data_IF_378431773809
#
_entry.id   IF_378431773809
#
_cell.length_a   1.000
_cell.length_b   1.000
_cell.length_c   1.000
_cell.angle_alpha   90.00
_cell.angle_beta   90.00
_cell.angle_gamma   90.00
#
_symmetry.space_group_name_H-M   'P 1'
#
loop_
_entity.id
_entity.type
_entity.pdbx_description
1 polymer ?
#
# COMPACT_ATOMS: atom_id res chain seq x y z
N UNK A 1 -39.89 27.80 -16.62
CA UNK A 1 -41.15 26.67 -17.30
C UNK A 1 -40.23 25.35 -16.87
N UNK A 2 -41.58 24.96 -16.02
CA UNK A 2 -41.34 23.46 -15.40
C UNK A 2 -41.63 22.48 -16.33
N UNK A 3 -41.06 21.46 -17.02
CA UNK A 3 -41.25 20.50 -17.25
C UNK A 3 -41.72 19.08 -16.37
N UNK A 4 -43.00 19.18 -16.55
CA UNK A 4 -43.64 17.75 -15.09
C UNK A 4 -43.75 16.72 -16.39
N UNK A 5 -42.76 15.61 -16.00
CA UNK A 5 -42.19 14.34 -16.64
C UNK A 5 -43.74 13.32 -15.95
N UNK A 6 -44.84 13.07 -16.77
CA UNK A 6 -46.04 12.66 -16.51
C UNK A 6 -45.45 11.15 -16.37
N UNK A 7 -45.77 10.61 -15.45
CA UNK A 7 -45.68 9.35 -14.52
C UNK A 7 -47.07 8.26 -15.63
N UNK A 8 -47.04 7.79 -16.51
CA UNK A 8 -47.72 6.47 -16.70
C UNK A 8 -47.88 5.88 -16.36
N UNK A 9 -48.60 4.77 -16.01
CA UNK A 9 -48.20 3.28 -15.21
C UNK A 9 -48.54 2.17 -16.76
N UNK A 10 -48.87 1.00 -16.22
CA UNK A 10 -48.04 -0.36 -16.22
C UNK A 10 -48.13 -1.04 -17.99
N UNK A 11 -47.16 -2.33 -17.89
CA UNK A 11 -47.18 -3.36 -18.94
C UNK A 11 -46.27 -3.19 -20.07
N UNK A 12 -45.35 -3.13 -19.66
CA UNK A 12 -44.79 -4.51 -20.39
C UNK A 12 -43.10 -4.63 -20.59
N UNK A 13 -42.70 -5.27 -19.10
CA UNK A 13 -41.46 -5.19 -19.10
C UNK A 13 -41.15 -6.25 -20.48
N UNK A 14 -40.25 -6.03 -21.44
CA UNK A 14 -39.92 -7.33 -22.03
C UNK A 14 -38.90 -7.89 -21.30
N UNK A 15 -39.05 -9.14 -21.20
CA UNK A 15 -38.15 -10.07 -20.31
C UNK A 15 -37.25 -10.70 -21.17
N UNK A 16 -35.83 -9.51 -21.16
CA UNK A 16 -35.43 -10.32 -22.13
C UNK A 16 -34.82 -11.67 -21.96
N UNK A 17 -34.83 -12.19 -23.29
CA UNK A 17 -34.59 -14.01 -23.51
C UNK A 17 -33.31 -14.28 -23.08
N UNK A 18 -33.32 -15.35 -23.03
CA UNK A 18 -32.06 -15.94 -22.51
C UNK A 18 -30.67 -16.12 -23.27
N UNK A 19 -31.06 -15.81 -25.12
CA UNK A 19 -30.14 -15.44 -26.09
C UNK A 19 -29.86 -13.91 -25.87
N UNK A 20 -30.34 -12.93 -25.44
CA UNK A 20 -30.62 -11.33 -25.47
C UNK A 20 -29.50 -11.32 -23.83
N UNK A 21 -29.66 -12.15 -23.04
CA UNK A 21 -28.86 -12.70 -21.71
C UNK A 21 -27.38 -12.96 -22.20
N UNK A 22 -27.15 -14.15 -23.03
CA UNK A 22 -26.09 -14.85 -23.28
C UNK A 22 -25.17 -13.74 -24.21
N UNK A 23 -26.05 -12.93 -25.09
CA UNK A 23 -25.22 -11.48 -25.76
C UNK A 23 -24.46 -10.50 -24.68
N UNK A 24 -25.90 -10.34 -24.19
CA UNK A 24 -25.48 -8.94 -22.68
C UNK A 24 -24.05 -9.75 -22.00
N UNK A 25 -24.07 -10.86 -21.78
CA UNK A 25 -22.84 -11.64 -20.83
C UNK A 25 -21.44 -11.81 -21.40
N UNK A 26 -21.66 -12.11 -22.86
CA UNK A 26 -20.91 -11.84 -23.71
C UNK A 26 -20.18 -10.51 -24.14
N UNK A 27 -21.09 -9.34 -23.97
CA UNK A 27 -20.41 -8.53 -24.06
C UNK A 27 -19.66 -7.57 -22.37
N UNK A 28 -20.14 -7.77 -21.69
CA UNK A 28 -20.12 -7.71 -20.47
C UNK A 28 -18.58 -8.49 -19.64
N UNK A 29 -18.32 -9.68 -20.41
CA UNK A 29 -17.04 -10.58 -20.33
C UNK A 29 -16.17 -9.46 -20.46
N UNK A 30 -16.21 -9.24 -22.15
CA UNK A 30 -15.57 -8.17 -23.13
C UNK A 30 -15.13 -6.77 -21.70
N UNK A 31 -15.74 -6.22 -21.62
CA UNK A 31 -15.88 -5.02 -20.55
C UNK A 31 -15.18 -5.40 -19.43
N UNK A 32 -15.10 -6.44 -18.90
CA UNK A 32 -14.91 -6.90 -17.68
C UNK A 32 -13.13 -7.05 -17.92
N UNK A 33 -12.82 -7.66 -19.20
CA UNK A 33 -11.49 -7.91 -19.68
C UNK A 33 -10.89 -6.60 -19.91
N UNK A 34 -11.92 -5.50 -20.36
CA UNK A 34 -11.13 -4.50 -20.50
C UNK A 34 -10.57 -3.41 -19.11
N UNK A 35 -11.77 -3.39 -18.23
CA UNK A 35 -11.80 -3.27 -16.66
C UNK A 35 -10.36 -3.85 -16.30
N UNK A 36 -10.37 -4.97 -16.19
CA UNK A 36 -9.13 -5.49 -15.62
C UNK A 36 -7.86 -5.16 -16.40
N UNK A 37 -7.89 -5.11 -17.35
CA UNK A 37 -6.56 -4.34 -17.91
C UNK A 37 -6.70 -3.02 -17.54
N UNK A 38 -7.29 -1.99 -17.22
CA UNK A 38 -7.14 -0.70 -16.79
C UNK A 38 -6.68 -0.72 -15.09
N UNK A 39 -6.74 -1.71 -14.23
CA UNK A 39 -6.75 -1.78 -12.96
C UNK A 39 -5.52 -2.21 -12.96
N UNK A 40 -5.08 -3.50 -14.63
CA UNK A 40 -3.58 -3.45 -14.02
C UNK A 40 -2.37 -2.48 -14.37
N UNK A 41 -2.95 -2.09 -15.46
CA UNK A 41 -2.40 -0.05 -15.84
C UNK A 41 -2.21 0.49 -14.54
N UNK A 42 -3.28 0.78 -13.61
CA UNK A 42 -3.87 1.37 -12.77
C UNK A 42 -3.00 1.38 -11.90
N UNK A 43 -3.07 0.13 -11.35
CA UNK A 43 -1.83 -0.19 -10.01
C UNK A 43 -0.51 -0.13 -10.60
N UNK A 44 -0.23 -0.83 -11.52
CA UNK A 44 1.48 -0.56 -12.07
C UNK A 44 1.95 0.96 -12.27
N UNK A 45 0.94 2.01 -12.59
CA UNK A 45 1.07 3.24 -11.96
C UNK A 45 1.25 3.47 -11.13
N UNK A 46 0.28 3.37 -10.16
CA UNK A 46 0.25 3.47 -8.20
C UNK A 46 1.57 3.07 -8.12
N UNK A 47 1.99 1.64 -8.30
CA UNK A 47 3.28 1.17 -7.84
C UNK A 47 4.58 2.29 -8.36
N UNK A 48 4.44 2.39 -9.36
CA UNK A 48 5.49 3.90 -9.71
C UNK A 48 5.90 4.79 -8.95
N UNK A 49 4.48 5.80 -8.79
CA UNK A 49 4.83 6.30 -7.63
C UNK A 49 4.98 6.26 -6.64
N UNK A 50 4.63 4.99 -5.76
CA UNK A 50 5.02 4.39 -4.48
C UNK A 50 6.57 4.80 -4.42
N UNK A 51 7.13 4.02 -5.97
CA UNK A 51 8.62 3.55 -5.51
C UNK A 51 8.91 5.15 -5.69
N UNK A 52 8.77 6.17 -6.51
CA UNK A 52 9.19 7.52 -6.85
C UNK A 52 9.18 8.41 -4.91
N UNK A 53 7.80 7.79 -4.78
CA UNK A 53 7.59 8.41 -3.36
C UNK A 53 8.42 7.71 -2.48
N UNK A 54 9.07 6.54 -2.40
CA UNK A 54 9.65 6.17 -1.58
C UNK A 54 11.28 6.71 -1.53
N UNK A 55 11.52 6.69 -2.76
CA UNK A 55 12.65 7.64 -2.92
C UNK A 55 13.10 8.82 -2.39
N UNK A 56 11.78 9.56 -2.58
CA UNK A 56 12.04 10.86 -2.09
C UNK A 56 11.99 11.20 -0.60
N UNK A 57 11.05 10.36 -0.17
CA UNK A 57 11.27 9.87 1.44
C UNK A 57 12.92 9.83 1.76
N UNK A 58 13.65 9.04 0.71
CA UNK A 58 14.95 8.32 1.71
C UNK A 58 15.79 9.57 1.34
N UNK A 59 15.58 10.60 -0.26
CA UNK A 59 15.94 11.64 0.00
C UNK A 59 15.81 13.18 1.25
N UNK A 60 14.57 12.92 1.61
CA UNK A 60 14.25 13.72 2.39
C UNK A 60 15.50 13.41 4.00
N UNK A 61 15.38 12.06 4.30
CA UNK A 61 15.99 11.73 5.16
C UNK A 61 17.54 12.30 5.57
N UNK A 62 18.54 11.84 4.20
CA UNK A 62 19.59 11.86 4.03
C UNK A 62 20.00 13.63 3.68
N UNK A 63 18.92 14.36 3.37
CA UNK A 63 19.31 15.62 3.75
C UNK A 63 18.71 15.98 4.72
N UNK A 64 18.33 15.59 6.14
CA UNK A 64 17.90 16.23 7.04
C UNK A 64 19.41 15.55 8.09
N UNK A 65 20.35 14.48 7.26
CA UNK A 65 21.02 14.03 7.88
C UNK A 65 22.21 14.99 7.83
N UNK A 66 22.46 14.99 6.53
CA UNK A 66 23.53 16.02 6.16
C UNK A 66 23.31 17.55 6.44
N UNK A 67 22.19 18.25 6.94
CA UNK A 67 21.63 19.44 7.68
C UNK A 67 22.28 18.86 9.34
N UNK A 68 22.09 18.48 9.70
CA UNK A 68 22.29 18.08 11.16
C UNK A 68 23.92 17.81 11.16
N UNK A 69 24.69 17.20 10.37
CA UNK A 69 26.29 17.32 10.51
C UNK A 69 26.71 18.92 10.13
N UNK A 70 26.19 19.45 9.40
CA UNK A 70 26.80 20.45 8.59
C UNK A 70 26.50 22.01 10.05
N UNK A 71 25.34 21.55 10.74
CA UNK A 71 25.30 22.22 11.68
C UNK A 71 26.07 22.00 12.48
N UNK A 72 26.45 20.89 12.65
CA UNK A 72 27.72 20.51 14.23
C UNK A 72 29.08 20.90 13.77
N UNK A 73 28.90 20.74 12.49
CA UNK A 73 30.64 21.40 11.57
C UNK A 73 31.02 22.95 12.35
N UNK A 74 30.11 23.44 11.68
CA UNK A 74 29.74 24.82 11.66
C UNK A 74 29.85 25.33 13.52
N UNK A 75 29.36 24.55 14.44
CA UNK A 75 29.32 24.54 15.68
C UNK A 75 30.90 24.37 16.36
N UNK A 76 31.54 23.13 15.84
CA UNK A 76 33.05 22.84 15.73
C UNK A 76 33.93 24.02 15.40
N UNK A 77 33.27 24.83 13.82
CA UNK A 77 34.75 25.85 13.29
C UNK A 77 34.64 27.21 14.35
N UNK A 78 32.83 27.22 14.61
CA UNK A 78 33.06 28.75 15.49
C UNK A 78 33.78 28.96 16.74
N UNK A 79 33.58 27.52 17.48
CA UNK A 79 34.75 27.12 18.83
C UNK A 79 36.54 27.32 18.21
N UNK A 80 36.39 26.79 17.15
CA UNK A 80 37.88 26.72 16.52
C UNK A 80 38.21 28.11 15.98
N UNK A 81 37.82 29.25 15.77
CA UNK A 81 37.37 30.41 15.48
C UNK A 81 37.38 31.28 16.97
N UNK A 82 36.31 30.94 17.79
CA UNK A 82 36.96 31.98 18.89
C UNK A 82 37.70 31.56 19.54
N UNK A 83 38.56 30.35 19.95
CA UNK A 83 39.88 30.15 20.75
C UNK A 83 40.86 30.51 19.67
N UNK A 84 41.07 30.40 18.84
CA UNK A 84 42.49 31.35 17.58
C UNK A 84 41.90 33.01 17.96
N UNK A 85 41.07 33.09 17.78
CA UNK A 85 40.98 34.75 18.14
C UNK A 85 41.40 35.14 19.80
N UNK A 86 40.75 34.06 21.00
CA UNK A 86 41.29 34.79 22.00
C UNK A 86 42.47 34.52 21.94
N UNK A 87 43.36 33.40 21.49
CA UNK A 87 45.24 33.12 21.36
C UNK A 87 45.71 34.54 20.80
N UNK A 88 45.07 35.08 19.79
CA UNK A 88 45.99 36.23 18.97
C UNK A 88 45.64 37.47 19.45
N UNK A 89 44.57 37.94 20.16
CA UNK A 89 43.96 38.91 20.67
C UNK A 89 45.16 39.07 21.95
N UNK A 90 45.25 37.93 22.62
CA UNK A 90 46.32 38.21 24.22
C UNK A 90 47.92 38.23 23.10
N UNK A 91 48.22 37.71 22.03
CA UNK A 91 49.38 37.56 21.73
C UNK A 91 49.72 39.04 21.47
N UNK A 92 48.77 40.16 20.60
CA UNK A 92 48.59 41.54 20.13
C UNK A 92 48.61 42.26 21.42
N UNK A 93 48.19 41.89 22.61
CA UNK A 93 48.10 42.91 24.09
C UNK A 93 48.90 42.51 24.49
N UNK A 94 50.05 41.35 24.46
CA UNK A 94 51.57 41.47 24.62
C UNK A 94 52.75 42.07 23.89
N UNK A 95 52.10 42.23 22.34
CA UNK A 95 52.96 42.74 21.62
C UNK A 95 52.68 44.26 22.04
N UNK A 96 51.27 44.68 22.28
CA UNK A 96 51.25 46.18 22.71
C UNK A 96 51.92 46.58 24.03
N UNK A 97 52.01 45.96 24.67
CA UNK A 97 52.17 46.02 25.92
C UNK A 97 54.03 46.11 26.87
N UNK A 98 54.76 44.96 25.79
CA UNK A 98 55.71 45.05 26.10
C UNK A 98 56.81 45.53 24.75
N UNK A 99 56.23 46.50 24.04
CA UNK A 99 56.98 47.02 22.72
C UNK A 99 58.11 45.94 21.98
N UNK A 100 57.52 44.90 21.33
CA UNK A 100 58.21 43.60 21.39
C UNK A 100 59.16 44.14 19.54
N UNK A 101 59.09 45.01 18.98
CA UNK A 101 59.73 45.24 18.04
C UNK A 101 61.18 45.88 18.44
N UNK A 102 61.12 46.66 19.35
CA UNK A 102 63.02 46.66 20.10
C UNK A 102 63.24 45.56 20.80
N UNK A 103 61.99 44.77 21.88
CA UNK A 103 63.25 43.49 22.63
C UNK A 103 63.52 42.46 21.65
N UNK A 104 63.02 41.99 20.46
CA UNK A 104 63.50 40.94 19.73
C UNK A 104 64.61 41.24 18.90
N UNK A 105 64.84 42.75 18.59
CA UNK A 105 66.39 42.68 17.92
C UNK A 105 67.07 42.89 19.37
N UNK A 106 66.60 43.42 19.78
CA UNK A 106 67.33 43.77 21.58
C UNK A 106 68.10 42.41 22.00
N UNK A 107 67.39 41.46 21.92
CA UNK A 107 67.53 40.06 22.46
C UNK A 107 68.38 39.18 21.22
N UNK A 108 68.50 39.96 20.33
CA UNK A 108 69.48 39.13 19.26
C UNK A 108 70.53 40.18 19.14
N UNK A 109 70.58 41.24 19.74
CA UNK A 109 72.11 41.94 19.99
C UNK A 109 72.75 42.41 21.36
N UNK A 110 71.75 41.31 21.83
CA UNK A 110 72.48 40.88 23.32
C UNK A 110 73.19 39.25 23.57
N UNK A 111 73.41 38.79 21.82
CA UNK A 111 73.72 37.14 21.76
C UNK A 111 75.07 37.23 22.48
N UNK A 112 75.49 35.99 23.44
CA UNK A 112 76.86 36.42 23.60
C UNK A 112 77.87 35.84 22.31
N UNK A 113 77.39 35.14 21.60
CA UNK A 113 78.54 34.84 20.57
C UNK A 113 77.77 34.50 19.05
N UNK A 114 78.29 34.34 18.47
CA UNK A 114 77.53 34.09 16.81
C UNK A 114 76.93 33.10 16.83
N UNK A 115 77.22 31.83 17.53
CA UNK A 115 76.61 30.62 17.60
C UNK A 115 74.94 30.78 18.10
N UNK A 116 75.03 31.51 19.31
CA UNK A 116 74.04 31.96 20.07
C UNK A 116 72.91 32.74 19.19
N UNK A 117 73.80 33.68 18.15
CA UNK A 117 73.08 34.66 17.57
C UNK A 117 72.31 33.99 16.28
N UNK A 118 72.83 32.87 15.89
CA UNK A 118 72.39 32.46 14.94
C UNK A 118 71.15 31.41 15.21
N UNK A 119 71.41 30.53 16.50
CA UNK A 119 70.25 29.94 17.20
C UNK A 119 68.78 30.74 17.80
N UNK A 120 69.47 32.03 18.02
CA UNK A 120 67.78 33.09 18.60
C UNK A 120 67.26 33.93 17.43
N UNK A 121 68.01 33.74 15.82
CA UNK A 121 67.64 34.00 14.68
C UNK A 121 66.67 32.88 14.22
N UNK A 122 67.12 31.81 13.77
CA UNK A 122 66.37 30.25 13.87
C UNK A 122 64.91 30.63 14.78
N UNK A 123 65.59 30.79 15.61
CA UNK A 123 64.07 30.43 16.57
C UNK A 123 62.90 31.93 16.32
N UNK A 124 63.68 32.90 16.04
CA UNK A 124 62.57 33.80 15.87
C UNK A 124 62.07 33.56 14.35
N UNK A 125 62.40 33.02 13.42
CA UNK A 125 61.96 32.08 12.13
C UNK A 125 61.01 30.92 12.48
N UNK A 126 61.39 30.35 13.56
CA UNK A 126 60.29 29.46 13.70
C UNK A 126 58.96 29.84 14.17
N UNK A 127 59.01 30.95 15.37
CA UNK A 127 58.32 31.30 15.61
C UNK A 127 57.28 32.25 15.07
N UNK A 128 57.80 32.93 14.21
CA UNK A 128 57.45 34.17 12.87
C UNK A 128 56.15 33.60 12.20
N UNK A 129 57.24 32.02 11.72
CA UNK A 129 56.17 31.28 11.10
C UNK A 129 55.11 30.48 11.23
N UNK A 130 55.28 30.45 12.44
CA UNK A 130 54.17 29.44 13.33
C UNK A 130 52.52 30.36 13.36
N UNK A 131 53.21 31.64 13.84
CA UNK A 131 52.25 33.01 13.93
C UNK A 131 51.60 32.63 12.48
N UNK A 132 52.79 33.46 11.58
CA UNK A 132 51.67 33.40 10.12
C UNK A 132 50.96 32.14 10.14
N UNK A 133 51.51 31.08 9.84
CA UNK A 133 50.56 29.60 10.10
C UNK A 133 49.26 29.80 10.54
N UNK A 134 48.95 30.35 12.43
CA UNK A 134 48.05 30.54 12.78
C UNK A 134 46.83 31.45 12.02
N UNK A 135 47.18 33.13 11.61
CA UNK A 135 46.51 33.79 10.92
C UNK A 135 45.83 33.35 9.54
N UNK A 136 46.66 32.54 8.96
CA UNK A 136 46.54 31.86 7.44
C UNK A 136 45.45 30.86 7.92
N UNK A 137 45.74 29.33 9.25
CA UNK A 137 44.75 28.71 9.06
C UNK A 137 43.20 29.39 9.71
N UNK A 138 42.92 30.47 11.00
CA UNK A 138 42.53 31.08 11.42
C UNK A 138 41.31 31.48 9.71
N UNK A 139 41.85 32.22 8.77
CA UNK A 139 41.48 32.88 7.43
C UNK A 139 40.68 31.94 7.03
N UNK A 140 41.48 30.92 6.64
CA UNK A 140 40.93 29.37 6.50
C UNK A 140 39.45 29.18 7.24
N UNK A 141 39.95 28.64 8.02
CA UNK A 141 38.44 28.12 8.94
C UNK A 141 37.53 29.73 9.11
N UNK A 142 37.52 31.15 8.41
CA UNK A 142 36.32 31.59 8.28
C UNK A 142 36.04 31.59 7.11
N UNK A 143 36.41 30.98 6.12
CA UNK A 143 36.19 30.72 4.80
C UNK A 143 35.38 29.26 4.82
N UNK A 144 35.65 28.46 5.41
CA UNK A 144 35.10 27.14 6.16
C UNK A 144 34.00 27.44 5.73
N UNK A 145 33.66 28.46 7.50
CA UNK A 145 32.26 28.48 8.13
C UNK A 145 31.22 29.71 6.93
N UNK A 146 32.18 29.89 6.03
CA UNK A 146 30.96 30.98 5.13
C UNK A 146 30.35 30.22 4.17
N UNK A 147 31.11 28.97 3.53
CA UNK A 147 30.77 27.67 3.04
C UNK A 147 29.70 27.14 3.48
N UNK A 148 30.38 26.79 4.87
CA UNK A 148 29.06 25.38 5.65
C UNK A 148 27.82 26.50 6.06
N UNK A 149 27.55 27.87 6.01
CA UNK A 149 26.85 28.32 6.06
C UNK A 149 25.74 28.19 4.86
N UNK A 150 26.17 28.84 3.86
CA UNK A 150 26.00 28.82 3.12
C UNK A 150 25.32 27.33 2.24
N UNK A 151 26.09 26.49 2.53
CA UNK A 151 25.39 24.94 2.41
C UNK A 151 24.69 24.34 3.36
N UNK A 152 24.68 24.82 4.11
CA UNK A 152 23.30 24.81 5.27
C UNK A 152 22.13 25.56 4.68
N UNK A 153 22.23 27.13 4.42
CA UNK A 153 21.16 27.25 3.94
C UNK A 153 20.79 26.51 2.30
N UNK A 154 21.08 26.50 1.77
CA UNK A 154 20.67 25.68 0.23
C UNK A 154 20.17 23.94 0.75
N UNK A 155 20.89 23.49 1.54
CA UNK A 155 20.29 22.08 1.53
C UNK A 155 19.00 22.78 2.50
N UNK A 156 18.91 23.67 3.81
CA UNK A 156 17.26 23.94 3.95
C UNK A 156 16.44 23.98 3.42
N UNK A 157 16.44 25.11 2.02
CA UNK A 157 15.66 24.87 1.16
C UNK A 157 14.99 24.01 0.43
N UNK A 158 16.15 23.36 -0.03
CA UNK A 158 15.88 22.17 -0.79
C UNK A 158 15.27 20.80 0.41
N UNK A 159 15.13 20.81 1.60
CA UNK A 159 14.59 20.11 2.11
C UNK A 159 13.12 20.63 2.04
N UNK A 160 13.05 21.73 2.62
CA UNK A 160 11.60 21.98 2.62
C UNK A 160 10.87 21.86 0.86
N UNK A 161 11.26 22.24 0.12
CA UNK A 161 10.65 22.08 -1.28
C UNK A 161 10.73 20.74 -1.86
N UNK A 162 11.52 19.59 -0.98
CA UNK A 162 11.06 17.94 -1.20
C UNK A 162 9.91 17.51 -0.27
N UNK A 163 10.12 18.16 1.25
CA UNK A 163 8.74 18.21 1.98
C UNK A 163 7.76 18.28 1.72
N UNK A 164 7.41 19.40 0.90
CA UNK A 164 6.36 19.84 -0.15
C UNK A 164 5.78 18.80 -1.39
N UNK A 165 6.83 18.66 -1.73
CA UNK A 165 6.68 17.41 -3.19
C UNK A 165 6.10 16.47 -2.30
N UNK A 166 6.83 15.86 -1.24
CA UNK A 166 6.53 14.85 -0.56
C UNK A 166 4.72 14.60 -0.09
N UNK A 167 4.06 15.79 0.04
CA UNK A 167 3.20 15.83 0.79
C UNK A 167 2.08 15.99 -0.58
N UNK A 168 2.27 16.73 -1.66
CA UNK A 168 1.93 16.62 -2.57
C UNK A 168 1.80 14.95 -3.51
N UNK A 169 2.71 14.73 -3.83
CA UNK A 169 3.04 13.08 -4.09
C UNK A 169 2.11 12.23 -3.06
N UNK A 170 1.94 12.21 -2.05
CA UNK A 170 1.44 11.38 -0.55
C UNK A 170 -0.21 11.65 -1.44
N UNK A 171 -0.36 12.72 -1.40
CA UNK A 171 -2.01 13.12 -1.90
C UNK A 171 -2.35 12.40 -2.89
N UNK A 172 -1.91 12.89 -4.16
CA UNK A 172 -1.64 12.07 -5.57
C UNK A 172 -2.00 10.35 -5.88
N UNK A 173 -0.89 10.09 -4.70
CA UNK A 173 -1.33 7.81 -4.67
C UNK A 173 -2.11 8.17 -3.98
N UNK A 174 -2.38 8.62 -2.93
CA UNK A 174 -4.13 8.09 -2.06
C UNK A 174 -5.21 8.70 -2.95
N UNK A 175 -5.23 9.43 -3.53
CA UNK A 175 -6.52 9.43 -4.34
C UNK A 175 -6.22 8.60 -5.60
N UNK A 176 -5.34 8.43 -6.13
CA UNK A 176 -4.84 7.41 -7.19
C UNK A 176 -5.45 5.62 -6.58
N UNK A 177 -5.22 5.20 -5.50
CA UNK A 177 -5.73 3.96 -4.97
C UNK A 177 -6.93 4.51 -4.62
N UNK A 178 -7.66 5.05 -3.83
CA UNK A 178 -8.79 5.12 -3.82
C UNK A 178 -9.53 5.07 -4.84
N UNK A 179 -9.59 5.65 -6.11
CA UNK A 179 -10.32 5.74 -7.60
C UNK A 179 -10.03 4.38 -7.94
N UNK A 180 -8.66 3.94 -7.79
CA UNK A 180 -8.20 1.79 -8.05
C UNK A 180 -9.96 1.02 -7.02
N UNK A 181 -10.03 1.54 -5.77
CA UNK A 181 -10.15 0.68 -5.11
C UNK A 181 -11.83 0.94 -5.95
N UNK A 182 -12.06 2.31 -5.43
CA UNK A 182 -13.58 2.11 -6.58
C UNK A 182 -14.05 1.51 -7.20
N UNK A 183 -13.31 1.39 -8.70
CA UNK A 183 -12.77 0.74 -9.80
C UNK A 183 -13.86 -0.41 -9.17
N UNK A 184 -12.86 -1.18 -8.69
CA UNK A 184 -12.45 -2.58 -8.60
C UNK A 184 -14.32 -3.09 -7.68
N UNK A 185 -14.52 -1.84 -6.53
CA UNK A 185 -15.49 -2.44 -5.99
C UNK A 185 -16.90 -2.30 -6.91
N UNK A 186 -17.08 -1.05 -7.68
CA UNK A 186 -18.01 -1.20 -8.73
C UNK A 186 -17.88 -2.05 -10.04
N UNK A 187 -16.86 -2.70 -10.47
CA UNK A 187 -16.83 -4.31 -11.43
C UNK A 187 -17.04 -5.08 -10.94
N UNK A 188 -16.71 -5.64 -9.13
CA UNK A 188 -17.53 -6.65 -8.30
C UNK A 188 -18.97 -6.58 -8.14
N UNK A 189 -19.16 -5.24 -8.05
CA UNK A 189 -20.82 -5.27 -7.80
C UNK A 189 -21.50 -5.87 -9.21
N UNK A 190 -21.16 -5.25 -10.63
CA UNK A 190 -21.81 -5.59 -11.75
C UNK A 190 -21.84 -6.81 -11.65
N UNK A 191 -20.80 -7.52 -11.77
CA UNK A 191 -20.45 -9.27 -11.66
C UNK A 191 -21.55 -9.92 -10.91
N UNK A 192 -21.57 -9.53 -9.27
CA UNK A 192 -22.65 -10.34 -8.78
C UNK A 192 -23.97 -10.01 -8.89
N UNK A 193 -24.52 -8.42 -9.28
CA UNK A 193 -25.86 -8.46 -10.10
C UNK A 193 -25.74 -9.39 -11.40
N UNK A 194 -25.24 -9.63 -12.41
CA UNK A 194 -25.44 -10.39 -13.77
C UNK A 194 -25.70 -11.95 -13.05
N UNK A 195 -24.47 -12.57 -12.19
CA UNK A 195 -24.45 -13.97 -11.63
C UNK A 195 -25.78 -13.98 -11.05
N UNK A 196 -26.40 -13.57 -10.38
CA UNK A 196 -27.75 -13.27 -9.65
C UNK A 196 -28.87 -12.99 -10.93
N UNK A 197 -29.08 -12.41 -11.50
CA UNK A 197 -30.11 -12.40 -12.59
C UNK A 197 -30.30 -13.28 -13.40
N UNK A 198 -29.03 -14.27 -13.74
CA UNK A 198 -28.81 -15.37 -14.51
C UNK A 198 -29.32 -16.16 -14.17
N UNK A 199 -28.85 -16.77 -12.73
CA UNK A 199 -29.42 -17.59 -12.08
C UNK A 199 -31.24 -17.28 -11.57
N UNK A 200 -31.44 -16.45 -11.38
CA UNK A 200 -33.02 -16.38 -11.38
C UNK A 200 -33.67 -16.81 -13.17
N UNK A 201 -32.89 -16.48 -13.94
CA UNK A 201 -33.69 -16.55 -15.20
C UNK A 201 -33.89 -17.70 -15.83
N UNK A 202 -32.63 -18.55 -15.06
CA UNK A 202 -32.21 -19.93 -15.22
C UNK A 202 -33.24 -20.78 -14.73
N UNK A 203 -33.80 -20.60 -14.00
CA UNK A 203 -34.82 -21.14 -13.04
C UNK A 203 -36.03 -20.86 -13.18
N UNK A 204 -36.16 -19.92 -13.81
CA UNK A 204 -37.79 -19.27 -14.61
C UNK A 204 -37.86 -20.17 -15.62
N UNK A 205 -36.90 -19.75 -16.55
CA UNK A 205 -36.76 -21.01 -18.00
C UNK A 205 -37.13 -22.19 -17.65
N UNK A 206 -36.37 -23.22 -16.76
CA UNK A 206 -36.79 -24.40 -16.57
C UNK A 206 -37.87 -24.57 -15.78
N UNK A 207 -38.59 -24.31 -15.09
CA UNK A 207 -40.13 -24.08 -14.31
C UNK A 207 -40.85 -23.70 -15.43
N UNK A 208 -40.43 -22.73 -16.17
CA UNK A 208 -41.36 -22.75 -17.41
C UNK A 208 -42.08 -24.01 -18.92
N UNK A 209 -40.67 -24.47 -18.76
CA UNK A 209 -40.32 -25.69 -20.12
C UNK A 209 -41.29 -26.82 -19.60
N UNK A 210 -41.05 -27.16 -17.89
CA UNK A 210 -41.71 -27.76 -17.19
C UNK A 210 -43.16 -27.89 -17.01
N UNK A 211 -43.44 -26.18 -16.76
CA UNK A 211 -45.28 -26.12 -17.11
C UNK A 211 -45.51 -26.50 -18.99
N UNK A 212 -45.04 -26.13 -19.47
CA UNK A 212 -44.76 -26.46 -20.78
C UNK A 212 -45.28 -27.81 -21.09
N UNK A 213 -44.33 -28.86 -20.47
CA UNK A 213 -44.64 -30.13 -20.49
C UNK A 213 -45.75 -30.66 -20.17
N UNK A 214 -45.87 -30.10 -18.64
CA UNK A 214 -47.04 -30.46 -18.49
C UNK A 214 -48.35 -30.12 -18.86
N UNK A 215 -47.86 -28.96 -19.33
CA UNK A 215 -49.74 -28.38 -20.38
C UNK A 215 -49.50 -29.62 -21.52
N UNK A 216 -48.95 -30.11 -22.32
CA UNK A 216 -48.64 -30.72 -23.40
C UNK A 216 -49.05 -32.37 -23.21
N UNK A 217 -48.76 -32.67 -22.00
CA UNK A 217 -48.86 -33.82 -21.10
C UNK A 217 -50.76 -33.88 -21.05
N UNK A 218 -50.86 -32.92 -20.55
CA UNK A 218 -52.42 -32.87 -20.24
C UNK A 218 -53.21 -32.87 -21.32
N UNK A 219 -52.69 -31.81 -22.24
CA UNK A 219 -53.55 -31.92 -23.70
C UNK A 219 -53.78 -33.49 -24.64
N UNK A 220 -52.16 -33.89 -24.51
CA UNK A 220 -52.56 -35.36 -25.07
C UNK A 220 -53.48 -36.21 -24.41
N UNK A 221 -52.99 -36.01 -23.06
CA UNK A 221 -54.11 -37.27 -22.25
C UNK A 221 -55.69 -36.77 -22.11
N UNK A 222 -56.36 -35.44 -23.06
CA UNK A 222 -57.61 -35.33 -23.36
C UNK A 222 -57.85 -35.66 -24.62
N UNK A 223 -57.08 -35.43 -25.40
CA UNK A 223 -57.41 -35.82 -26.95
C UNK A 223 -57.37 -36.94 -27.08
N UNK A 224 -57.34 -38.36 -26.23
CA UNK A 224 -56.94 -39.90 -26.03
C UNK A 224 -58.85 -40.30 -25.47
N UNK A 225 -59.36 -38.94 -24.89
CA UNK A 225 -60.46 -39.45 -24.81
C UNK A 225 -61.75 -39.02 -25.66
N UNK A 226 -61.66 -38.56 -26.57
CA UNK A 226 -62.60 -38.16 -27.29
C UNK A 226 -63.14 -39.01 -28.37
N UNK A 227 -62.42 -40.37 -28.52
CA UNK A 227 -62.95 -41.75 -29.54
C UNK A 227 -63.57 -42.49 -28.78
N UNK A 228 -64.67 -42.47 -27.66
CA UNK A 228 -65.51 -43.84 -27.76
C UNK A 228 -66.82 -43.22 -27.08
N UNK A 229 -67.56 -42.94 -27.64
CA UNK A 229 -69.18 -42.99 -27.39
C UNK A 229 -69.82 -44.12 -26.19
N UNK A 230 -70.31 -43.44 -25.28
CA UNK A 230 -71.99 -44.22 -24.44
C UNK A 230 -72.01 -45.38 -23.39
N UNK A 231 -71.84 -45.93 -22.80
CA UNK A 231 -73.02 -45.79 -22.27
C UNK A 231 -72.95 -47.34 -20.49
N UNK A 232 -72.88 -46.78 -19.64
CA UNK A 232 -73.75 -47.38 -18.42
C UNK A 232 -73.68 -46.57 -17.15
N UNK A 233 -75.03 -46.74 -16.68
CA UNK A 233 -75.06 -46.34 -15.39
C UNK A 233 -74.04 -47.02 -14.15
N UNK A 234 -74.07 -46.31 -12.75
CA UNK A 234 -75.08 -46.52 -11.63
C UNK A 234 -74.06 -45.44 -10.54
N UNK A 235 -75.22 -45.16 -10.12
CA UNK A 235 -74.98 -44.89 -8.47
C UNK A 235 -74.29 -44.06 -7.58
N UNK A 236 -74.72 -43.07 -6.80
CA UNK A 236 -74.52 -42.87 -4.98
C UNK A 236 -73.25 -42.45 -4.42
N UNK A 237 -73.62 -41.12 -3.97
CA UNK A 237 -72.78 -40.77 -2.88
C UNK A 237 -71.95 -40.36 -2.66
N UNK A 238 -72.08 -38.28 -2.57
CA UNK A 238 -71.31 -37.68 -1.16
C UNK A 238 -70.07 -38.77 -0.19
N UNK A 239 -69.45 -37.52 -0.39
CA UNK A 239 -69.69 -36.59 0.90
C UNK A 239 -67.99 -36.05 0.68
N UNK A 240 -68.69 -34.44 1.21
CA UNK A 240 -67.73 -33.52 2.09
C UNK A 240 -66.53 -34.17 3.07
N UNK A 241 -65.66 -33.59 3.20
CA UNK A 241 -65.07 -32.96 4.48
C UNK A 241 -63.25 -32.38 4.02
N UNK A 242 -63.61 -30.91 4.56
CA UNK A 242 -62.25 -30.43 5.04
C UNK A 242 -61.48 -31.02 5.93
N UNK A 243 -60.49 -30.84 6.52
CA UNK A 243 -59.55 -30.46 7.42
C UNK A 243 -58.40 -30.22 7.57
N UNK A 244 -57.81 -29.27 7.75
CA UNK A 244 -57.06 -28.55 8.62
C UNK A 244 -55.74 -29.27 9.36
N UNK A 245 -55.18 -28.74 9.49
CA UNK A 245 -53.66 -28.76 10.35
C UNK A 245 -53.32 -29.81 10.67
N UNK A 246 -51.93 -29.90 11.38
CA UNK A 246 -51.21 -29.52 12.19
C UNK A 246 -49.43 -29.84 11.93
N UNK A 247 -49.30 -28.84 12.36
CA UNK A 247 -47.70 -28.70 12.39
C UNK A 247 -46.69 -29.77 13.51
N UNK A 248 -45.96 -30.46 13.37
CA UNK A 248 -45.03 -30.56 14.44
C UNK A 248 -43.22 -30.67 14.16
N UNK A 249 -42.75 -29.99 14.60
CA UNK A 249 -41.60 -30.10 14.32
C UNK A 249 -41.50 -30.43 15.97
N UNK A 250 -39.79 -31.31 15.34
CA UNK A 250 -39.07 -32.09 16.39
C UNK A 250 -37.87 -31.92 15.90
N UNK A 251 -36.86 -30.69 17.06
CA UNK A 251 -35.35 -30.80 16.96
C UNK A 251 -35.26 -32.28 18.19
N UNK A 252 -34.49 -32.37 18.36
CA UNK A 252 -33.47 -33.21 19.02
C UNK A 252 -32.20 -33.29 19.61
N UNK A 253 -31.01 -32.76 19.95
CA UNK A 253 -29.77 -32.58 20.34
C UNK A 253 -28.52 -34.15 20.53
N UNK A 254 -27.38 -33.78 21.10
CA UNK A 254 -26.84 -34.27 21.51
C UNK A 254 -25.27 -33.81 21.34
N UNK A 255 -24.73 -33.17 22.68
CA UNK A 255 -23.47 -32.69 23.05
C UNK A 255 -23.19 -33.77 24.35
N UNK A 256 -22.32 -33.60 24.84
CA UNK A 256 -20.47 -33.06 24.97
C UNK A 256 -19.37 -33.49 25.19
N UNK A 257 -18.31 -32.94 25.57
CA UNK A 257 -16.93 -33.28 26.51
C UNK A 257 -15.73 -33.31 26.16
N UNK A 258 -14.54 -33.24 26.72
CA UNK A 258 -13.93 -31.80 27.03
C UNK A 258 -12.29 -31.85 27.05
N UNK A 259 -11.59 -31.36 26.89
CA UNK A 259 -10.14 -30.77 27.22
C UNK A 259 -9.09 -31.25 26.49
N UNK A 260 -8.23 -30.19 26.22
CA UNK A 260 -7.12 -29.36 26.98
C UNK A 260 -5.93 -28.83 26.01
N UNK A 261 -5.01 -28.56 25.42
CA UNK A 261 -4.71 -27.32 25.87
C UNK A 261 -4.07 -26.20 25.62
N UNK A 262 -4.57 -24.92 25.15
CA UNK A 262 -4.03 -23.61 24.58
C UNK A 262 -2.44 -23.32 24.77
N UNK A 263 -1.91 -22.79 23.95
CA UNK A 263 -1.11 -21.79 23.72
C UNK A 263 -1.36 -20.62 22.94
N UNK A 264 -1.78 -19.41 23.08
CA UNK A 264 -2.15 -18.40 22.45
C UNK A 264 -1.25 -17.15 22.86
N UNK A 265 -0.74 -16.48 22.04
CA UNK A 265 -0.25 -15.03 22.76
C UNK A 265 0.76 -14.37 21.93
N UNK A 266 0.33 -13.78 20.94
CA UNK A 266 0.75 -13.09 19.91
C UNK A 266 -0.05 -11.67 19.61
N UNK A 267 -0.77 -10.82 20.12
CA UNK A 267 -1.66 -9.76 19.07
C UNK A 267 -1.17 -9.02 18.87
N UNK A 268 -1.21 -9.35 17.86
CA UNK A 268 -0.61 -7.69 16.84
C UNK A 268 -1.24 -6.34 17.01
N UNK A 269 -0.64 -5.64 17.77
CA UNK A 269 -1.27 -4.30 17.91
C UNK A 269 -1.57 -3.59 16.92
N UNK A 270 -3.12 -3.27 16.70
CA UNK A 270 -3.86 -2.55 16.02
C UNK A 270 -3.84 -1.34 16.83
N UNK A 271 -2.88 -0.77 15.57
CA UNK A 271 -2.96 1.28 15.84
C UNK A 271 -3.71 1.57 14.31
N UNK A 272 -4.91 2.09 14.34
CA UNK A 272 -4.82 3.03 13.94
C UNK A 272 -4.73 4.24 13.21
N UNK A 273 -4.28 4.66 12.03
CA UNK A 273 -3.00 5.92 11.70
C UNK A 273 -4.21 6.91 11.45
N UNK A 274 -3.43 8.10 11.58
CA UNK A 274 -4.24 9.33 10.92
C UNK A 274 -4.91 9.51 10.01
N UNK A 275 -5.34 8.35 9.14
CA UNK A 275 -5.82 8.58 7.64
C UNK A 275 -7.19 7.59 8.09
N UNK A 276 -7.23 6.53 8.73
CA UNK A 276 -8.45 5.19 8.81
C UNK A 276 -7.79 4.28 8.22
N UNK A 277 -6.82 4.19 7.49
CA UNK A 277 -6.12 2.89 6.77
C UNK A 277 -5.96 1.85 8.44
N UNK A 278 -6.17 0.99 8.39
CA UNK A 278 -5.50 -0.51 9.40
C UNK A 278 -4.34 -0.62 9.30
N UNK A 279 -3.12 -0.24 10.22
CA UNK A 279 -1.66 -0.49 9.82
C UNK A 279 -1.68 -2.35 10.77
N UNK A 280 -1.09 -3.10 10.21
CA UNK A 280 -0.64 -4.38 11.04
C UNK A 280 0.61 -4.76 10.54
N UNK A 281 1.62 -5.14 11.49
CA UNK A 281 2.76 -6.26 11.66
C UNK A 281 2.23 -7.74 11.10
N UNK A 282 2.98 -8.33 9.98
CA UNK A 282 2.17 -9.64 9.49
C UNK A 282 3.58 -10.41 9.05
N UNK A 283 3.57 -11.61 8.89
CA UNK A 283 4.15 -12.72 8.76
C UNK A 283 3.98 -13.21 7.03
N UNK A 284 4.94 -12.80 6.17
CA UNK A 284 4.81 -12.82 5.17
C UNK A 284 5.41 -14.18 4.52
N UNK A 285 5.04 -15.14 3.57
CA UNK A 285 5.53 -15.77 2.66
C UNK A 285 5.49 -15.49 1.44
N UNK A 286 5.75 -16.28 0.39
CA UNK A 286 5.78 -15.64 -1.21
C UNK A 286 5.07 -17.13 -1.83
N UNK A 287 4.57 -17.17 -2.55
CA UNK A 287 3.50 -18.02 -3.93
C UNK A 287 4.17 -17.49 -5.32
N UNK A 288 3.84 -18.23 -6.36
CA UNK A 288 4.23 -18.16 -7.39
C UNK A 288 3.24 -19.13 -8.25
N UNK A 289 2.50 -18.66 -9.14
CA UNK A 289 1.58 -19.45 -9.97
C UNK A 289 2.70 -20.56 -10.84
N UNK A 290 3.86 -20.46 -11.07
CA UNK A 290 4.69 -21.15 -11.91
C UNK A 290 5.41 -22.21 -10.87
N UNK A 291 4.90 -22.31 -9.53
CA UNK A 291 5.17 -23.84 -8.67
C UNK A 291 3.84 -24.89 -8.98
N UNK A 292 4.67 -25.91 -8.86
CA UNK A 292 4.08 -26.86 -9.38
C UNK A 292 2.66 -27.15 -8.52
N UNK A 293 1.30 -27.61 -9.10
CA UNK A 293 0.33 -27.78 -8.32
C UNK A 293 -0.56 -26.50 -8.53
N UNK A 294 0.08 -25.43 -8.49
CA UNK A 294 -0.91 -24.30 -8.17
C UNK A 294 -1.22 -23.70 -9.68
N UNK A 295 -2.44 -23.11 -9.61
CA UNK A 295 -3.44 -22.58 -10.43
C UNK A 295 -2.83 -20.59 -10.81
N UNK A 296 -3.23 -20.63 -11.99
CA UNK A 296 -3.39 -19.05 -12.56
C UNK A 296 -4.42 -18.26 -12.02
N UNK A 297 -5.34 -18.94 -11.87
CA UNK A 297 -6.49 -18.45 -10.75
C UNK A 297 -6.53 -18.21 -9.37
N UNK A 298 -6.73 -16.99 -9.07
CA UNK A 298 -7.11 -16.57 -7.22
C UNK A 298 -8.71 -17.18 -6.92
N UNK A 299 -8.48 -16.83 -5.37
CA UNK A 299 -9.77 -17.77 -4.79
C UNK A 299 -11.08 -16.43 -5.87
N UNK A 300 -10.96 -15.33 -5.66
CA UNK A 300 -11.52 -14.81 -6.61
C UNK A 300 -11.70 -14.40 -7.86
N UNK A 301 -11.17 -15.64 -8.39
CA UNK A 301 -11.14 -15.79 -10.00
C UNK A 301 -10.07 -14.59 -10.66
N UNK A 302 -9.35 -13.66 -10.38
CA UNK A 302 -8.38 -12.92 -11.01
C UNK A 302 -6.74 -13.50 -11.57
N UNK A 303 -6.95 -13.35 -12.67
CA UNK A 303 -5.43 -14.28 -13.45
C UNK A 303 -4.25 -13.73 -13.30
N UNK A 304 -3.31 -14.19 -12.85
CA UNK A 304 -1.96 -13.77 -11.89
C UNK A 304 -1.13 -13.23 -13.22
N UNK A 305 -1.53 -14.13 -14.48
CA UNK A 305 -0.52 -13.92 -15.62
C UNK A 305 -0.94 -12.44 -16.28
N UNK A 306 -2.28 -12.18 -15.74
CA UNK A 306 -2.79 -10.72 -16.26
C UNK A 306 -2.24 -9.79 -15.12
N UNK A 307 -2.86 -9.50 -13.91
CA UNK A 307 -3.00 -9.35 -12.22
C UNK A 307 -1.89 -9.79 -11.83
N UNK A 308 -0.32 -9.52 -11.43
CA UNK A 308 0.23 -10.64 -10.54
C UNK A 308 0.28 -9.74 -9.56
N UNK A 309 -0.01 -8.60 -9.00
CA UNK A 309 0.38 -7.43 -8.12
C UNK A 309 -0.82 -8.12 -6.86
N UNK A 310 -0.82 -9.47 -6.78
CA UNK A 310 -1.70 -9.81 -5.87
C UNK A 310 -1.29 -10.63 -4.15
N UNK A 311 -1.80 -10.75 -3.09
CA UNK A 311 -1.35 -10.84 -1.80
C UNK A 311 -2.81 -11.90 -1.28
N UNK A 312 -2.36 -12.80 -1.34
CA UNK A 312 -3.17 -13.85 0.05
C UNK A 312 -3.30 -13.57 0.96
N UNK A 313 -4.35 -13.34 1.80
CA UNK A 313 -5.19 -12.86 3.16
C UNK A 313 -6.28 -13.70 3.49
N UNK A 314 -5.83 -13.66 4.95
CA UNK A 314 -7.34 -14.03 5.61
C UNK A 314 -8.55 -12.92 5.41
N UNK A 315 -9.59 -13.46 4.89
CA UNK A 315 -10.96 -12.32 4.30
C UNK A 315 -11.39 -12.01 5.84
N UNK A 316 -11.50 -12.58 7.17
CA UNK A 316 -11.85 -11.52 8.37
C UNK A 316 -10.74 -10.57 8.99
N UNK A 317 -9.99 -10.49 8.52
CA UNK A 317 -8.82 -9.45 8.85
C UNK A 317 -8.69 -8.17 7.51
N UNK A 318 -8.15 -8.72 6.13
CA UNK A 318 -8.71 -8.13 5.41
C UNK A 318 -9.10 -8.70 4.47
N UNK A 319 -10.64 -8.01 4.35
CA UNK A 319 -11.53 -8.34 2.79
C UNK A 319 -10.73 -8.52 1.86
N UNK A 320 -11.57 -9.67 0.78
CA UNK A 320 -10.67 -9.75 -0.31
C UNK A 320 -11.72 -8.33 -1.55
N UNK A 321 -10.81 -8.03 -2.24
CA UNK A 321 -10.83 -6.74 -3.32
C UNK A 321 -9.93 -5.29 -2.75
N UNK A 322 -10.33 -5.43 -1.28
CA UNK A 322 -9.45 -4.46 -0.83
C UNK A 322 -7.72 -4.87 -1.82
N UNK A 323 -6.98 -3.45 -1.76
CA UNK A 323 -5.84 -2.86 -1.88
C UNK A 323 -5.18 -2.87 -0.36
N UNK A 324 -3.90 -3.49 -0.51
CA UNK A 324 -3.22 -3.83 0.69
C UNK A 324 -1.71 -2.66 0.38
N UNK A 325 -1.39 -1.83 0.75
CA UNK A 325 0.34 -1.40 0.49
C UNK A 325 1.13 -2.60 1.53
N UNK A 326 1.85 -3.36 1.00
CA UNK A 326 3.33 -3.84 1.75
C UNK A 326 4.09 -2.73 1.69
N UNK A 327 4.71 -2.23 2.75
CA UNK A 327 5.61 -1.12 2.97
C UNK A 327 7.02 -1.88 2.26
N UNK A 328 7.62 -0.95 1.28
CA UNK A 328 8.87 -1.23 0.90
C UNK A 328 8.48 -1.96 -0.40
N UNK A 329 7.36 -2.64 -0.87
CA UNK A 329 6.93 -3.30 -2.13
C UNK A 329 5.91 -2.73 -2.72
N UNK A 330 4.46 -2.13 -2.25
CA UNK A 330 3.86 -1.44 -3.12
C UNK A 330 2.32 -1.89 -2.82
N UNK A 331 1.53 -1.78 -3.30
CA UNK A 331 0.10 -1.90 -3.21
C UNK A 331 -0.15 -3.11 -4.14
N UNK A 332 -1.07 -3.84 -3.56
CA UNK A 332 -1.13 -5.20 -3.92
C UNK A 332 -2.53 -5.38 -4.04
N UNK A 333 -3.40 -6.33 -4.53
CA UNK A 333 -4.89 -6.57 -4.64
C UNK A 333 -4.94 -7.29 -3.41
N UNK A 334 -5.93 -7.85 -2.61
CA UNK A 334 -5.56 -8.78 -1.80
C UNK A 334 -7.27 -9.54 -2.46
N UNK A 335 -6.90 -10.51 -3.14
CA UNK A 335 -7.47 -11.72 -4.42
C UNK A 335 -7.47 -13.08 -3.64
N UNK A 336 -6.82 -13.51 -3.48
CA UNK A 336 -6.42 -14.68 -2.82
C UNK A 336 -6.80 -15.34 -1.20
N UNK A 337 -6.79 -16.65 -1.50
CA UNK A 337 -6.88 -17.08 0.04
C UNK A 337 -5.94 -18.46 0.79
N UNK A 338 -5.77 -18.87 1.82
CA UNK A 338 -4.83 -20.09 1.85
C UNK A 338 -5.34 -20.92 2.66
N UNK A 339 -5.12 -22.28 3.10
CA UNK A 339 -6.01 -22.67 4.16
C UNK A 339 -4.60 -22.74 5.23
N UNK A 340 -3.45 -21.80 4.89
CA UNK A 340 -2.58 -22.10 6.02
C UNK A 340 -2.56 -20.25 6.11
N UNK A 341 -3.12 -19.59 5.68
CA UNK A 341 -3.25 -18.22 5.70
C UNK A 341 -3.97 -17.33 6.44
N UNK A 342 -4.44 -17.42 7.85
CA UNK A 342 -5.52 -17.53 9.23
C UNK A 342 -4.79 -16.50 9.51
N UNK A 343 -5.46 -15.48 9.94
CA UNK A 343 -4.69 -14.16 11.06
C UNK A 343 -4.16 -12.88 10.12
N UNK A 344 -2.94 -13.43 11.03
CA UNK A 344 -1.67 -12.09 10.66
C UNK A 344 -0.78 -12.87 9.71
N UNK A 345 -1.23 -13.93 9.00
CA UNK A 345 -0.30 -14.73 8.32
C UNK A 345 -0.72 -13.84 6.39
N UNK A 346 0.19 -13.35 5.70
CA UNK A 346 -0.12 -13.08 4.26
C UNK A 346 0.57 -13.76 3.60
N UNK A 347 0.27 -14.35 2.24
CA UNK A 347 1.05 -14.70 1.06
C UNK A 347 1.28 -13.88 -0.31
N UNK A 348 2.30 -13.20 -0.18
CA UNK A 348 3.16 -12.29 -1.61
C UNK A 348 3.16 -13.30 -2.91
N UNK A 349 2.25 -12.96 -4.31
CA UNK A 349 2.39 -13.37 -5.13
C UNK A 349 3.78 -12.68 -5.85
N UNK A 350 4.56 -13.95 -6.78
CA UNK A 350 5.76 -13.42 -7.67
C UNK A 350 5.68 -13.84 -8.65
N UNK A 351 5.87 -13.63 -10.18
CA UNK A 351 5.67 -14.09 -11.47
C UNK A 351 6.83 -15.17 -11.22
N UNK A 352 7.62 -15.42 -10.40
CA UNK A 352 8.81 -16.60 -10.86
C UNK A 352 8.85 -17.12 -8.92
N UNK A 353 9.34 -18.36 -9.06
CA UNK A 353 9.79 -19.53 -7.73
C UNK A 353 11.20 -18.71 -7.13
N UNK A 354 11.85 -18.19 -7.93
CA UNK A 354 13.01 -17.49 -7.82
C UNK A 354 12.97 -15.71 -7.20
N UNK A 355 12.09 -15.55 -7.59
CA UNK A 355 11.77 -14.31 -6.43
C UNK A 355 11.12 -14.12 -5.29
N UNK A 356 10.00 -15.56 -5.41
CA UNK A 356 9.72 -15.75 -3.92
C UNK A 356 10.52 -16.49 -3.34
N UNK A 357 11.75 -17.27 -3.39
CA UNK A 357 12.58 -17.12 -2.68
C UNK A 357 13.79 -16.53 -2.43
N UNK A 358 13.68 -15.48 -2.88
CA UNK A 358 14.63 -14.27 -2.86
C UNK A 358 13.75 -13.49 -1.74
N UNK A 359 12.58 -13.44 -1.81
CA UNK A 359 11.66 -12.45 -0.79
C UNK A 359 11.64 -13.56 1.06
N UNK A 360 11.71 -14.68 0.38
CA UNK A 360 11.71 -15.54 1.87
C UNK A 360 10.59 -15.33 2.90
N UNK A 361 10.69 -15.63 3.75
CA UNK A 361 9.64 -15.82 5.34
C UNK A 361 10.49 -14.32 5.83
N UNK A 362 9.32 -13.60 5.71
CA UNK A 362 9.91 -12.19 6.81
C UNK A 362 8.64 -12.17 7.17
N UNK A 363 8.72 -10.87 8.43
CA UNK A 363 7.61 -10.04 9.06
C UNK A 363 7.26 -8.71 8.08
N UNK A 364 6.24 -7.80 7.87
CA UNK A 364 6.17 -6.85 6.91
C UNK A 364 5.21 -6.12 7.44
N UNK A 365 5.31 -4.65 7.63
CA UNK A 365 4.27 -3.98 8.07
C UNK A 365 2.96 -3.75 6.27
N UNK A 366 1.70 -4.02 6.56
CA UNK A 366 0.63 -3.60 6.06
C UNK A 366 -0.19 -2.44 6.06
N UNK A 367 -0.74 -2.01 5.42
CA UNK A 367 -1.62 -0.78 5.32
C UNK A 367 -3.02 -1.02 4.30
N UNK A 368 -3.93 -0.73 4.92
CA UNK A 368 -5.15 -1.33 4.25
C UNK A 368 -6.51 -0.59 4.78
#
# INVERSE_FOLDING_TARGET
MTVVLSLASPASSMAATVSELKEKETATKAENATISEEITLALADVNSKYQNLEELKNEVAATQEKIADTEQHIKEIKKSIEARMELMAGRLQDIQANGTSFNMVDALLEAEDFSDFLNRVYAVSVLQSAEKSKVNDLAADKETLTALKSDLEKNKTALTDKEESLTEETAVLDSKVTALQDKLANNQELLSQLSSERLSKEEQEKLAKERQKLIAISKETSASSESSSSSSSANSSSQTTETTTDSTVETKPSEPNTGGQSNQGGQGTQQPDTGGKTTLTMHSTAYSYTQPGLSFYTANGTDLRQNPNVVAVDPSVIPLGTMVEVVGLGYRLAADTGGDIVGTRIDIHFNTVAECERWGRQTVTVRF
#
